data_IF_487692251543
#
_entry.id   IF_487692251543
#
_cell.length_a   1.000
_cell.length_b   1.000
_cell.length_c   1.000
_cell.angle_alpha   90.00
_cell.angle_beta   90.00
_cell.angle_gamma   90.00
#
_symmetry.space_group_name_H-M   'P 1'
#
loop_
_entity.id
_entity.type
_entity.pdbx_description
1 polymer ?
#
# COMPACT_ATOMS: atom_id res chain seq x y z
N UNK A 1 -5.76 18.93 4.78
CA UNK A 1 -5.29 17.55 3.75
C UNK A 1 -3.94 17.43 4.05
N UNK A 2 -3.02 18.71 4.17
CA UNK A 2 -1.10 18.01 4.64
C UNK A 2 -1.13 18.14 6.36
N UNK A 3 -1.85 18.13 6.79
CA UNK A 3 -2.71 17.59 8.69
C UNK A 3 -2.82 16.32 8.64
N UNK A 4 -3.65 15.70 7.68
CA UNK A 4 -3.74 14.29 7.97
C UNK A 4 -2.70 13.60 7.44
N UNK A 5 -1.50 14.11 6.88
CA UNK A 5 -0.15 12.98 6.81
C UNK A 5 1.09 13.19 7.88
N UNK A 6 1.00 14.43 8.70
CA UNK A 6 1.63 15.09 9.43
C UNK A 6 2.72 15.36 8.47
N UNK A 7 3.96 14.33 9.36
CA UNK A 7 5.65 14.06 9.72
C UNK A 7 5.51 12.76 8.98
N UNK A 8 4.57 11.91 7.99
CA UNK A 8 4.71 10.81 7.57
C UNK A 8 4.90 10.58 5.98
N UNK A 9 6.35 9.61 5.67
CA UNK A 9 6.52 10.08 4.41
C UNK A 9 6.64 8.23 3.97
N UNK A 10 6.03 7.32 4.70
CA UNK A 10 6.19 6.04 4.23
C UNK A 10 4.26 5.57 4.14
N UNK A 11 3.40 5.29 3.37
CA UNK A 11 2.64 4.78 3.17
C UNK A 11 2.49 3.39 2.51
N UNK A 12 1.92 2.33 3.58
CA UNK A 12 1.77 0.63 3.22
C UNK A 12 0.25 0.49 3.20
N UNK A 13 -0.42 0.36 1.65
CA UNK A 13 -1.88 -0.37 2.10
C UNK A 13 -1.99 -1.81 1.43
N UNK A 14 -2.63 -2.66 2.87
CA UNK A 14 -2.65 -3.98 2.78
C UNK A 14 -4.44 -4.26 2.74
N UNK A 15 -4.65 -5.12 1.84
CA UNK A 15 -5.90 -5.73 1.83
C UNK A 15 -6.12 -6.83 1.27
N UNK A 16 -7.00 -7.73 1.39
CA UNK A 16 -7.52 -8.94 0.59
C UNK A 16 -7.94 -8.26 -1.19
N UNK A 17 -7.94 -9.50 -2.14
CA UNK A 17 -8.33 -8.87 -3.05
C UNK A 17 -9.45 -8.47 -3.25
N UNK A 18 -9.93 -7.36 -4.17
CA UNK A 18 -10.98 -6.96 -4.42
C UNK A 18 -11.50 -5.62 -3.09
N UNK A 19 -10.65 -5.62 -2.41
CA UNK A 19 -10.97 -4.55 -1.58
C UNK A 19 -10.29 -3.37 -1.95
N UNK A 20 -10.19 -2.86 -2.98
CA UNK A 20 -9.94 -1.59 -3.66
C UNK A 20 -8.90 -0.96 -3.44
N UNK A 21 -7.75 -1.54 -2.91
CA UNK A 21 -6.51 -1.19 -1.81
C UNK A 21 -5.64 0.04 -2.88
N UNK A 22 -5.24 -1.17 -4.34
CA UNK A 22 -4.58 -0.48 -5.20
C UNK A 22 -4.98 0.61 -5.79
N UNK A 23 -6.45 0.63 -6.19
CA UNK A 23 -6.79 2.17 -6.54
C UNK A 23 -6.72 3.20 -5.47
N UNK A 24 -6.98 3.12 -4.15
CA UNK A 24 -6.67 3.68 -3.00
C UNK A 24 -5.12 4.14 -2.95
N UNK A 25 -4.24 3.03 -3.32
CA UNK A 25 -3.13 3.54 -3.33
C UNK A 25 -2.44 4.48 -4.32
N UNK A 26 -2.92 4.25 -5.32
CA UNK A 26 -2.64 4.89 -6.81
C UNK A 26 -3.18 6.26 -6.18
N UNK A 27 -4.53 6.43 -5.92
CA UNK A 27 -5.52 7.90 -5.77
C UNK A 27 -4.26 8.91 -4.94
N UNK A 28 -3.73 7.98 -3.76
CA UNK A 28 -3.12 8.62 -2.42
C UNK A 28 -1.84 8.78 -3.20
N UNK A 29 -1.22 8.52 -4.00
CA UNK A 29 0.04 8.32 -4.49
C UNK A 29 -0.13 9.64 -5.26
N UNK A 30 -1.23 10.05 -6.19
CA UNK A 30 -1.48 11.26 -7.06
C UNK A 30 -1.83 12.23 -5.89
N UNK A 31 -2.32 12.03 -4.90
CA UNK A 31 -2.84 13.01 -4.03
C UNK A 31 -1.29 13.85 -3.35
N UNK A 32 -0.52 13.00 -2.77
CA UNK A 32 1.13 13.18 -2.33
C UNK A 32 1.83 14.28 -3.57
N UNK A 33 1.53 13.36 -4.29
CA UNK A 33 2.03 14.45 -6.11
C UNK A 33 1.63 15.81 -6.22
N UNK A 34 -0.21 15.87 -5.86
CA UNK A 34 -0.32 17.29 -6.16
C UNK A 34 0.31 18.09 -4.52
N UNK A 35 0.62 17.73 -3.60
CA UNK A 35 1.21 18.28 -2.64
C UNK A 35 2.38 18.96 -3.24
N UNK A 36 3.21 18.82 -3.88
CA UNK A 36 4.55 19.07 -4.90
C UNK A 36 5.70 19.19 -4.11
N UNK A 37 5.75 18.73 -2.63
CA UNK A 37 6.81 18.93 -1.48
C UNK A 37 8.04 18.07 -1.91
N UNK A 38 7.35 16.64 -2.12
CA UNK A 38 8.48 15.46 -2.20
C UNK A 38 8.32 14.71 -3.52
N UNK A 39 9.41 14.14 -4.08
CA UNK A 39 9.45 13.14 -4.49
C UNK A 39 8.38 12.32 -4.27
N UNK A 40 7.52 11.19 -4.88
CA UNK A 40 6.91 10.21 -4.85
C UNK A 40 7.02 9.31 -5.83
N UNK A 41 8.01 7.86 -4.55
CA UNK A 41 7.46 6.67 -5.24
C UNK A 41 6.61 5.64 -5.35
N UNK A 42 6.20 4.74 -5.93
CA UNK A 42 5.48 3.44 -5.87
C UNK A 42 5.57 2.68 -5.89
N UNK A 43 5.76 1.37 -4.91
CA UNK A 43 5.94 0.16 -5.22
C UNK A 43 4.70 -0.65 -4.99
N UNK A 44 4.10 -1.64 -6.43
CA UNK A 44 3.39 -2.65 -6.47
C UNK A 44 4.48 -3.61 -6.20
N UNK A 45 3.83 -4.03 -5.00
CA UNK A 45 4.05 -5.25 -4.13
C UNK A 45 3.53 -6.40 -4.12
N UNK A 46 1.92 -6.11 -5.13
CA UNK A 46 1.10 -7.31 -4.79
C UNK A 46 1.08 -8.40 -5.85
N UNK A 47 1.65 -9.50 -6.08
CA UNK A 47 1.70 -10.38 -6.80
C UNK A 47 0.57 -11.16 -7.27
N UNK A 48 -1.16 -10.75 -6.82
CA UNK A 48 -2.25 -11.61 -7.00
C UNK A 48 -2.75 -10.85 -8.15
N UNK A 49 -2.52 -9.26 -8.68
CA UNK A 49 -3.20 -8.92 -9.83
C UNK A 49 -2.34 -8.07 -11.34
N UNK A 50 -2.09 -9.20 -11.93
CA UNK A 50 -1.81 -8.57 -13.74
C UNK A 50 -2.34 -7.41 -14.10
N UNK A 51 -3.44 -7.14 -13.49
CA UNK A 51 -4.31 -6.00 -14.37
C UNK A 51 -3.71 -4.81 -14.21
N UNK A 52 -2.83 -4.35 -12.68
CA UNK A 52 -2.46 -3.35 -12.23
C UNK A 52 -1.04 -3.06 -13.40
N UNK A 53 -0.90 -4.36 -13.34
CA UNK A 53 0.57 -4.12 -14.77
C UNK A 53 0.17 -4.18 -16.12
N UNK A 54 -0.64 -3.58 -16.67
CA UNK A 54 -0.98 -3.16 -17.51
C UNK A 54 0.09 -1.63 -18.21
N UNK A 55 0.63 -1.55 -18.69
CA UNK A 55 1.80 -0.89 -19.55
C UNK A 55 1.02 0.92 -19.41
N UNK A 56 -0.49 0.44 -19.83
CA UNK A 56 -0.83 1.85 -20.00
C UNK A 56 -1.09 2.39 -18.49
N UNK A 57 -1.15 1.85 -17.38
CA UNK A 57 -1.40 2.32 -15.88
C UNK A 57 -0.29 2.67 -15.68
N UNK A 58 0.69 1.83 -16.07
CA UNK A 58 2.31 2.62 -15.82
C UNK A 58 2.54 3.80 -16.24
N UNK A 59 2.83 3.72 -17.60
CA UNK A 59 2.86 5.22 -18.14
C UNK A 59 1.78 6.61 -17.63
N UNK A 60 0.87 5.98 -17.56
CA UNK A 60 0.11 7.03 -16.86
C UNK A 60 0.54 7.41 -15.41
N UNK A 61 0.60 6.78 -14.62
CA UNK A 61 1.55 6.99 -13.59
C UNK A 61 2.75 7.69 -13.64
N UNK A 62 3.81 7.47 -14.44
CA UNK A 62 5.03 8.07 -14.56
C UNK A 62 5.18 9.16 -15.57
N UNK A 63 3.56 9.37 -16.07
CA UNK A 63 3.58 10.15 -16.69
C UNK A 63 2.86 11.70 -15.98
N UNK A 64 2.57 11.32 -14.35
CA UNK A 64 1.92 12.49 -13.70
C UNK A 64 3.63 12.43 -12.42
N UNK A 65 5.00 12.40 -12.97
CA UNK A 65 5.96 12.38 -12.28
C UNK A 65 5.94 11.32 -11.29
N UNK A 66 5.24 10.29 -10.99
CA UNK A 66 5.53 9.41 -10.36
C UNK A 66 6.87 8.16 -10.28
N UNK A 67 7.26 7.97 -9.55
CA UNK A 67 8.40 6.78 -10.20
C UNK A 67 7.96 5.17 -9.72
N UNK A 68 7.52 4.86 -10.21
CA UNK A 68 6.96 3.52 -10.33
C UNK A 68 7.95 2.45 -10.58
N UNK A 69 7.08 1.53 -9.48
CA UNK A 69 8.62 0.24 -9.02
C UNK A 69 7.56 -1.14 -8.72
N UNK A 70 8.22 -2.43 -9.83
CA UNK A 70 7.09 -3.44 -9.74
C UNK A 70 8.11 -4.48 -9.79
N UNK A 71 7.51 -5.23 -9.12
CA UNK A 71 7.93 -6.59 -8.54
C UNK A 71 9.04 -6.95 -9.22
N UNK A 72 9.14 -7.25 -10.99
CA UNK A 72 10.56 -7.78 -11.65
C UNK A 72 11.38 -6.99 -11.43
N UNK A 73 11.32 -5.84 -11.24
CA UNK A 73 12.45 -5.23 -10.81
C UNK A 73 13.60 -5.51 -9.07
N UNK A 74 12.14 -6.14 -8.49
CA UNK A 74 12.62 -6.68 -7.05
C UNK A 74 13.24 -8.04 -7.26
N UNK A 75 12.95 -8.59 -8.15
CA UNK A 75 13.48 -10.28 -7.91
C UNK A 75 15.20 -10.58 -8.80
N UNK A 76 15.54 -9.59 -9.82
CA UNK A 76 16.75 -10.00 -10.23
C UNK A 76 17.95 -9.22 -10.00
N UNK A 77 17.57 -8.53 -8.58
CA UNK A 77 19.30 -8.36 -8.04
C UNK A 77 18.87 -8.06 -7.12
N UNK A 78 20.35 -8.52 -5.88
CA UNK A 78 20.43 -8.52 -4.45
C UNK A 78 20.48 -6.70 -4.08
N UNK A 79 20.54 -5.83 -4.92
CA UNK A 79 20.34 -4.44 -4.45
C UNK A 79 19.05 -4.20 -4.70
N UNK A 80 17.88 -5.02 -4.95
CA UNK A 80 16.68 -4.66 -4.48
C UNK A 80 16.01 -4.55 -3.56
N UNK A 81 16.15 -5.14 -2.48
CA UNK A 81 15.55 -4.87 -0.90
C UNK A 81 16.72 -3.56 -0.46
N UNK A 82 17.97 -3.28 -0.98
CA UNK A 82 18.36 -2.18 -1.17
C UNK A 82 17.86 -0.59 -1.60
N UNK A 83 17.17 -0.67 -2.84
CA UNK A 83 15.86 0.23 -3.20
C UNK A 83 14.81 0.54 -2.35
N UNK A 84 14.10 -0.06 -2.43
CA UNK A 84 12.94 -0.16 -1.38
C UNK A 84 13.45 0.47 0.33
N UNK A 85 14.40 -0.36 0.91
CA UNK A 85 15.05 0.39 2.05
C UNK A 85 15.87 1.62 1.66
N UNK A 86 16.67 1.97 0.74
CA UNK A 86 16.93 3.61 0.77
C UNK A 86 15.80 4.23 0.66
N UNK A 87 14.59 4.41 0.04
CA UNK A 87 13.83 5.16 -0.21
C UNK A 87 13.12 5.00 1.02
N UNK A 88 12.56 3.88 1.86
CA UNK A 88 12.06 3.85 3.47
C UNK A 88 12.48 4.84 4.45
N UNK A 89 13.67 4.84 3.98
CA UNK A 89 15.03 5.40 5.14
C UNK A 89 15.04 7.11 4.74
N UNK A 90 14.60 7.61 3.33
CA UNK A 90 14.51 8.57 3.21
C UNK A 90 13.51 9.45 3.21
N UNK A 91 13.61 10.59 4.37
CA UNK A 91 12.14 11.26 4.88
C UNK A 91 12.24 12.65 3.41
N UNK A 92 12.52 12.47 2.84
CA UNK A 92 12.69 13.57 1.05
C UNK A 92 12.35 13.13 0.17
N UNK A 93 11.70 12.20 0.31
CA UNK A 93 10.51 10.98 -0.80
C UNK A 93 9.37 10.77 0.16
N UNK A 94 8.07 10.57 -0.51
CA UNK A 94 6.86 9.79 -0.14
C UNK A 94 7.78 8.19 -0.79
N UNK A 95 6.92 7.51 -0.04
CA UNK A 95 6.56 6.20 -0.54
C UNK A 95 5.26 5.63 -0.05
N UNK A 96 4.94 5.01 -1.14
CA UNK A 96 3.50 4.29 -1.40
C UNK A 96 3.64 2.85 -1.68
N UNK A 97 3.01 1.78 -1.04
CA UNK A 97 3.47 0.83 -1.21
C UNK A 97 2.04 -0.15 -1.14
N UNK A 98 2.02 -0.99 -2.13
CA UNK A 98 0.53 -2.23 -2.79
C UNK A 98 1.30 -3.04 -2.32
N UNK A 99 0.45 -3.79 -1.15
CA UNK A 99 0.62 -5.32 -0.36
C UNK A 99 -0.38 -6.20 -0.60
N UNK A 100 -0.40 -6.80 -1.35
CA UNK A 100 -0.84 -8.02 -0.97
C UNK A 100 -1.68 -8.33 0.20
N UNK A 101 -3.34 -8.92 0.52
CA UNK A 101 -3.46 -8.92 2.41
C UNK A 101 -3.85 -10.27 1.85
N UNK A 102 -2.38 -11.47 1.39
CA UNK A 102 -2.34 -12.72 1.78
C UNK A 102 -1.30 -12.84 2.60
N UNK A 103 -0.99 -14.36 2.91
CA UNK A 103 0.33 -14.65 3.60
C UNK A 103 1.30 -14.22 2.92
N UNK A 104 1.07 -14.01 1.46
CA UNK A 104 2.36 -13.74 0.67
C UNK A 104 3.22 -12.69 0.68
N UNK A 105 1.98 -11.84 0.45
CA UNK A 105 2.10 -10.11 0.80
C UNK A 105 2.67 -9.79 1.93
N UNK A 106 2.04 -10.15 3.10
CA UNK A 106 2.77 -10.33 4.59
C UNK A 106 3.87 -10.58 5.29
N UNK A 107 4.14 -11.85 4.07
CA UNK A 107 5.83 -12.07 4.47
C UNK A 107 6.86 -11.39 3.62
N UNK A 108 6.37 -10.80 2.64
CA UNK A 108 7.29 -9.71 1.59
C UNK A 108 7.22 -9.06 2.44
N UNK A 109 6.38 -8.16 2.94
CA UNK A 109 6.57 -6.81 3.59
C UNK A 109 7.45 -7.06 5.29
N UNK A 110 7.11 -8.35 5.63
CA UNK A 110 7.81 -8.61 6.62
C UNK A 110 9.49 -8.55 7.05
N UNK A 111 10.36 -8.55 5.81
CA UNK A 111 11.20 -8.17 5.31
C UNK A 111 11.86 -6.80 6.12
N UNK A 112 10.59 -5.87 5.44
CA UNK A 112 11.01 -4.46 5.42
C UNK A 112 10.78 -3.68 7.03
N UNK A 113 9.58 -4.84 7.81
CA UNK A 113 8.97 -4.60 9.48
C UNK A 113 10.07 -3.10 10.41
N UNK A 114 11.34 -3.57 10.04
CA UNK A 114 12.27 -2.61 11.05
C UNK A 114 11.99 -1.21 11.09
N UNK A 115 11.62 -0.97 9.32
CA UNK A 115 11.68 0.17 8.85
C UNK A 115 10.06 0.87 8.83
N UNK A 116 9.34 -0.21 8.65
CA UNK A 116 7.81 -0.02 8.40
C UNK A 116 7.57 0.74 10.34
N UNK A 117 8.10 0.11 10.84
CA UNK A 117 7.26 0.54 12.42
C UNK A 117 8.35 1.37 13.20
N UNK A 118 8.15 2.50 12.30
CA UNK A 118 8.48 3.70 12.71
C UNK A 118 7.24 4.59 12.46
N UNK A 119 7.89 5.82 13.44
CA UNK A 119 6.95 6.89 13.29
C UNK A 119 6.76 7.69 11.88
N UNK A 120 7.28 7.73 11.12
CA UNK A 120 7.40 8.04 9.63
C UNK A 120 6.38 7.04 9.09
N UNK A 121 6.10 6.35 9.35
CA UNK A 121 5.29 5.32 8.59
C UNK A 121 3.43 5.37 9.00
N UNK A 122 2.70 5.05 7.74
CA UNK A 122 1.46 4.91 8.44
C UNK A 122 0.79 3.85 7.83
N UNK A 123 0.29 2.47 8.04
CA UNK A 123 0.06 1.28 7.36
C UNK A 123 -1.23 1.10 7.67
N UNK A 124 -2.45 1.06 6.20
CA UNK A 124 -3.69 1.32 6.04
C UNK A 124 -4.04 -0.11 5.42
N UNK A 125 -5.16 -0.66 6.27
CA UNK A 125 -5.58 -2.37 6.39
C UNK A 125 -6.96 -1.78 5.82
N UNK A 126 -6.74 -2.02 4.36
CA UNK A 126 -8.33 -1.77 3.35
C UNK A 126 -9.32 -2.56 3.40
N UNK A 127 -10.62 -2.04 3.81
CA UNK A 127 -11.49 -3.22 3.61
C UNK A 127 -12.33 -2.79 2.51
N UNK A 128 -13.12 -4.00 1.92
CA UNK A 128 -14.48 -3.44 1.76
C UNK A 128 -16.12 -4.33 2.18
N UNK A 129 -16.54 -3.63 3.03
CA UNK A 129 -17.61 -3.98 4.01
C UNK A 129 -18.66 -4.99 2.67
N UNK A 130 -18.89 -4.60 1.33
CA UNK A 130 -19.32 -5.52 0.47
C UNK A 130 -19.06 -6.45 -0.08
N UNK A 131 -18.04 -7.00 0.73
CA UNK A 131 -17.44 -7.98 0.20
C UNK A 131 -17.88 -9.22 1.09
N UNK A 132 -18.49 -10.53 0.75
CA UNK A 132 -18.86 -11.62 1.54
C UNK A 132 -17.76 -11.68 2.76
N UNK A 133 -16.78 -11.46 2.39
CA UNK A 133 -15.33 -12.26 3.65
C UNK A 133 -14.87 -10.75 4.44
N UNK A 134 -15.41 -9.57 4.17
CA UNK A 134 -15.46 -8.43 4.65
C UNK A 134 -16.20 -8.29 5.93
N UNK A 135 -17.87 -8.85 5.95
CA UNK A 135 -18.75 -8.40 6.04
C UNK A 135 -18.67 -9.41 7.36
N UNK A 136 -17.96 -10.41 8.06
CA UNK A 136 -17.18 -10.80 9.19
C UNK A 136 -16.38 -10.38 9.72
N UNK A 137 -16.87 -10.12 10.72
CA UNK A 137 -15.78 -9.91 11.90
C UNK A 137 -14.72 -10.87 12.21
N UNK A 138 -15.10 -11.49 12.33
CA UNK A 138 -13.91 -12.73 12.74
C UNK A 138 -13.18 -13.17 11.72
N UNK A 139 -13.64 -13.18 10.38
CA UNK A 139 -12.97 -12.75 9.16
C UNK A 139 -11.79 -12.07 9.17
N UNK A 140 -12.22 -10.51 9.63
CA UNK A 140 -11.08 -9.69 9.39
C UNK A 140 -9.96 -9.87 10.37
N UNK A 141 -11.09 -10.03 11.77
CA UNK A 141 -9.96 -10.25 12.61
C UNK A 141 -8.57 -11.15 12.65
N UNK A 142 -9.22 -12.63 11.96
CA UNK A 142 -7.94 -13.36 11.67
C UNK A 142 -6.96 -12.97 10.64
N UNK A 143 -7.66 -12.51 9.34
CA UNK A 143 -7.24 -11.94 8.52
C UNK A 143 -5.82 -11.02 8.93
N UNK A 144 -6.09 -10.18 9.64
CA UNK A 144 -5.42 -9.09 10.66
C UNK A 144 -4.47 -9.44 11.43
N UNK A 145 -4.83 -10.47 11.96
CA UNK A 145 -3.84 -11.55 12.99
C UNK A 145 -2.72 -11.60 12.45
N UNK A 146 -3.50 -13.00 10.95
CA UNK A 146 -2.15 -13.50 10.18
C UNK A 146 -1.25 -12.30 9.84
N UNK A 147 -1.62 -10.95 9.08
CA UNK A 147 -0.93 -9.95 8.51
C UNK A 147 0.11 -9.64 9.56
N UNK A 148 -0.38 -9.11 10.91
CA UNK A 148 0.49 -8.84 11.64
C UNK A 148 1.46 -9.78 11.98
N UNK A 149 0.81 -11.42 12.00
CA UNK A 149 1.78 -12.20 12.79
C UNK A 149 3.06 -12.28 11.71
N UNK A 150 2.68 -12.22 10.86
CA UNK A 150 3.56 -12.91 9.34
C UNK A 150 4.59 -11.63 9.32
N UNK A 151 4.24 -10.42 9.19
CA UNK A 151 4.70 -9.07 8.61
C UNK A 151 5.81 -8.70 10.14
N UNK A 152 5.19 -9.06 10.89
CA UNK A 152 5.92 -8.29 12.60
C UNK A 152 5.13 -6.86 12.29
N UNK A 153 4.47 -6.01 11.82
CA UNK A 153 4.24 -4.79 11.59
C UNK A 153 3.59 -4.77 13.23
N UNK A 154 3.91 -3.58 13.65
CA UNK A 154 3.40 -3.23 15.18
C UNK A 154 1.59 -2.70 15.19
N UNK A 155 0.74 -2.87 15.74
CA UNK A 155 -0.61 -2.87 15.34
C UNK A 155 -0.84 -1.54 15.92
N UNK A 156 0.10 -0.83 16.39
CA UNK A 156 -0.57 0.84 16.21
C UNK A 156 0.14 1.80 15.43
N UNK A 157 0.61 1.10 14.57
CA UNK A 157 1.15 2.00 13.08
C UNK A 157 -0.19 1.40 11.81
N UNK A 158 -1.26 0.80 12.26
CA UNK A 158 -2.06 0.20 11.07
C UNK A 158 -3.46 0.96 11.38
N UNK A 159 -4.42 1.37 10.53
CA UNK A 159 -5.33 1.71 10.06
C UNK A 159 -6.25 1.51 9.32
N UNK A 160 -7.40 0.91 9.98
CA UNK A 160 -8.32 0.77 9.32
C UNK A 160 -8.86 1.55 8.55
N UNK A 161 -9.35 1.07 7.01
CA UNK A 161 -10.05 2.27 5.87
C UNK A 161 -11.01 0.99 5.36
N UNK A 162 -12.08 1.30 5.60
CA UNK A 162 -13.50 1.04 4.43
C UNK A 162 -13.17 1.43 3.44
N UNK A 163 -13.48 1.08 2.05
CA UNK A 163 -13.87 1.59 0.74
C UNK A 163 -15.13 1.09 0.58
N UNK A 164 -15.94 2.23 0.70
CA UNK A 164 -17.82 1.99 0.32
C UNK A 164 -17.84 2.18 -1.12
N UNK A 165 -16.87 1.89 -2.32
CA UNK A 165 -16.67 2.04 -3.61
C UNK A 165 -16.86 0.22 -3.95
N UNK A 166 -17.80 -0.03 -3.95
CA UNK A 166 -18.18 -1.58 -5.07
C UNK A 166 -18.14 -1.64 -6.30
N UNK A 167 -17.46 -0.49 -7.02
CA UNK A 167 -17.37 -0.71 -8.81
C UNK A 167 -19.01 -0.26 -9.17
N UNK A 168 -20.08 -0.27 -8.29
CA UNK A 168 -21.60 -0.01 -8.51
C UNK A 168 -21.65 1.86 -8.00
N UNK A 169 -21.76 2.51 -8.73
CA UNK A 169 -22.25 3.71 -8.39
C UNK A 169 -23.07 3.82 -7.06
N UNK A 170 -22.60 3.80 -6.23
CA UNK A 170 -23.44 4.18 -5.05
C UNK A 170 -23.90 5.59 -4.84
N UNK A 171 -25.07 5.77 -5.22
CA UNK A 171 -24.99 7.39 -4.70
C UNK A 171 -24.83 7.55 -3.29
N UNK A 172 -24.24 8.01 -3.44
CA UNK A 172 -23.86 8.88 -1.51
C UNK A 172 -25.15 8.89 -1.01
N UNK A 173 -25.23 8.58 0.13
CA UNK A 173 -26.20 8.88 1.15
C UNK A 173 -25.03 8.97 2.79
#
# INVERSE_FOLDING_TARGET
>A
AKEMIGNKTNFVFIGEAGSGKSEIAINFAKYLKQLGDKPVHFFDMDMTKPLFRSRDVIDEIEALGIEFHHEEQFYDAPVLVGGVNIHLKNDECYVVMDVGGDHIGARAIGGYAPKINKDNTMVYYVLNAFRPWSGDIDHIDGTLGMILGTSHIHVENVHMVNNPNTGIATTGE
#
